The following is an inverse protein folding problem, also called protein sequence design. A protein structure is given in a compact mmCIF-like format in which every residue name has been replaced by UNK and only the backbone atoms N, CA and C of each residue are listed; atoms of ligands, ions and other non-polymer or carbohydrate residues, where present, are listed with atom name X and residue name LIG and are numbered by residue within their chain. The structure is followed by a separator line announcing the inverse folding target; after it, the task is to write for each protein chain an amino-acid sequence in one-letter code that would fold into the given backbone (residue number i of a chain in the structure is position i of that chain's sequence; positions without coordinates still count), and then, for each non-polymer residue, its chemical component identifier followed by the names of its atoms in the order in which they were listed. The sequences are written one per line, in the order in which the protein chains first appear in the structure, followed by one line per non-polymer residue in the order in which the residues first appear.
data_IF_627858623313
#
_entry.id   IF_627858623313
#
_cell.length_a   1.000
_cell.length_b   1.000
_cell.length_c   1.000
_cell.angle_alpha   90.00
_cell.angle_beta   90.00
_cell.angle_gamma   90.00
#
_symmetry.space_group_name_H-M   'P 1'
#
loop_
_entity.id
_entity.type
_entity.pdbx_description
1 polymer ?
#
# COMPACT_ATOMS: atom_id res chain seq x y z
N UNK A 1 -16.89 -9.12 17.49
CA UNK A 1 -15.31 -9.13 17.61
C UNK A 1 -15.24 -8.99 16.12
N UNK A 2 -13.09 -8.50 16.41
CA UNK A 2 -12.57 -8.54 15.14
C UNK A 2 -12.75 -9.76 14.57
N UNK A 3 -12.82 -9.73 13.03
CA UNK A 3 -12.36 -10.53 11.59
C UNK A 3 -11.09 -10.10 11.32
N UNK A 4 -10.36 -11.04 10.43
CA UNK A 4 -9.09 -9.90 9.64
C UNK A 4 -8.90 -11.19 8.38
N UNK A 5 -9.54 -10.35 7.17
CA UNK A 5 -9.18 -10.90 6.17
C UNK A 5 -7.97 -10.52 5.34
N UNK A 6 -7.33 -10.96 4.53
CA UNK A 6 -5.99 -10.85 3.35
C UNK A 6 -7.03 -10.31 2.34
N UNK A 7 -6.24 -8.88 1.92
CA UNK A 7 -7.23 -8.33 0.49
C UNK A 7 -5.66 -8.39 -0.20
N UNK A 8 -6.19 -8.54 -1.44
CA UNK A 8 -5.11 -8.12 -2.67
C UNK A 8 -5.77 -7.84 -3.66
N UNK A 9 -6.07 -6.35 -4.43
CA UNK A 9 -6.77 -5.93 -5.31
C UNK A 9 -6.36 -6.36 -6.91
N UNK A 10 -7.60 -6.14 -7.29
CA UNK A 10 -7.34 -6.80 -8.74
C UNK A 10 -6.11 -6.17 -9.85
N UNK A 11 -5.32 -6.90 -10.15
CA UNK A 11 -4.27 -6.16 -10.94
C UNK A 11 -3.00 -5.67 -10.27
N UNK A 12 -3.27 -5.76 -9.15
CA UNK A 12 -2.00 -5.46 -7.98
C UNK A 12 -1.04 -6.86 -7.68
N UNK A 13 0.25 -6.79 -8.04
CA UNK A 13 0.90 -8.21 -7.79
C UNK A 13 1.01 -8.75 -6.29
N UNK A 14 0.37 -9.94 -5.98
CA UNK A 14 0.36 -10.44 -5.34
C UNK A 14 1.22 -11.44 -4.44
N UNK A 15 1.99 -10.89 -3.55
CA UNK A 15 3.59 -11.23 -3.23
C UNK A 15 3.23 -12.35 -2.02
N UNK A 16 4.27 -13.74 -1.91
CA UNK A 16 4.31 -14.52 -0.96
C UNK A 16 4.72 -14.17 0.29
N UNK A 17 5.21 -12.90 0.34
CA UNK A 17 5.74 -12.80 1.91
C UNK A 17 5.26 -12.00 2.41
N UNK A 18 4.53 -11.32 2.15
CA UNK A 18 3.65 -10.03 2.71
C UNK A 18 1.89 -10.44 2.20
N UNK A 19 0.70 -9.79 2.76
CA UNK A 19 -0.30 -9.57 2.54
C UNK A 19 -0.56 -7.87 2.18
N UNK A 20 -1.12 -7.46 0.69
CA UNK A 20 -1.07 -6.00 0.61
C UNK A 20 -2.11 -5.44 1.05
N UNK A 21 -3.00 -6.07 1.82
CA UNK A 21 -3.87 -5.17 2.47
C UNK A 21 -4.45 -6.43 3.82
N UNK A 22 -4.57 -5.85 4.75
CA UNK A 22 -5.58 -6.43 6.19
C UNK A 22 -6.74 -5.52 6.49
N UNK A 23 -8.13 -6.53 5.68
CA UNK A 23 -9.21 -6.02 5.95
C UNK A 23 -9.95 -6.31 7.66
N UNK A 24 -10.08 -5.15 8.08
CA UNK A 24 -10.37 -5.74 9.84
C UNK A 24 -11.94 -5.36 9.81
N UNK A 25 -13.04 -6.35 10.19
CA UNK A 25 -14.20 -6.47 10.28
C UNK A 25 -14.73 -6.54 11.64
N UNK A 26 -15.87 -6.21 12.11
CA UNK A 26 -16.65 -6.51 13.13
C UNK A 26 -17.25 -5.60 14.66
N UNK A 27 -16.92 -4.21 13.98
CA UNK A 27 -17.23 -3.25 14.68
C UNK A 27 -17.95 -1.83 13.77
N UNK A 28 -16.73 -1.55 12.80
CA UNK A 28 -16.57 -0.91 11.29
C UNK A 28 -15.72 -1.25 10.37
N UNK A 29 -15.30 -1.03 9.67
CA UNK A 29 -14.64 -1.74 8.37
C UNK A 29 -13.08 -0.78 8.31
N UNK A 30 -11.99 -1.54 8.63
CA UNK A 30 -10.76 -0.85 8.39
C UNK A 30 -10.02 -1.85 7.54
N UNK A 31 -9.32 -1.08 6.65
CA UNK A 31 -8.29 -1.70 5.73
C UNK A 31 -6.88 -0.57 6.26
N UNK A 32 -5.86 -1.62 6.47
CA UNK A 32 -4.53 -1.29 6.71
C UNK A 32 -3.98 -1.74 5.34
N UNK A 33 -3.58 -1.10 4.69
CA UNK A 33 -2.75 -1.18 3.54
C UNK A 33 -1.14 -1.35 3.33
N UNK A 34 -0.18 -2.02 2.54
CA UNK A 34 1.03 -1.61 2.67
C UNK A 34 1.47 -0.70 2.15
N UNK A 35 3.00 -0.17 2.23
CA UNK A 35 3.43 0.61 1.38
C UNK A 35 3.91 0.24 -0.03
N UNK A 36 2.73 1.40 -0.85
CA UNK A 36 2.67 1.48 -2.35
C UNK A 36 3.86 1.69 -2.99
N UNK A 37 4.56 1.39 -3.63
CA UNK A 37 5.40 2.17 -4.81
C UNK A 37 4.39 2.10 -6.05
N UNK A 38 5.14 2.81 -7.36
CA UNK A 38 4.34 2.93 -8.48
C UNK A 38 4.70 1.59 -9.09
N UNK A 39 4.30 0.58 -9.03
CA UNK A 39 4.92 -0.69 -9.74
C UNK A 39 3.40 -0.62 -10.60
N UNK A 40 3.53 -0.51 -12.15
CA UNK A 40 3.29 -1.24 -13.50
C UNK A 40 2.93 -2.74 -12.66
N UNK A 41 1.84 -3.23 -13.76
CA UNK A 41 0.65 -4.69 -13.75
C UNK A 41 1.99 -5.65 -13.72
N UNK A 42 2.87 -5.21 -14.48
CA UNK A 42 4.18 -6.34 -14.89
C UNK A 42 5.58 -6.40 -13.87
N UNK A 43 5.55 -5.11 -12.64
CA UNK A 43 6.34 -4.83 -12.09
C UNK A 43 7.31 -3.62 -12.60
N UNK A 44 7.18 -2.76 -13.28
CA UNK A 44 7.85 -1.69 -13.77
C UNK A 44 7.36 -0.99 -13.00
N UNK A 45 8.12 0.54 -13.14
CA UNK A 45 8.00 1.60 -12.24
C UNK A 45 7.41 2.84 -13.43
N UNK A 46 6.73 3.38 -12.63
CA UNK A 46 5.57 4.39 -13.07
C UNK A 46 5.52 5.75 -12.49
N UNK A 47 4.70 7.05 -13.02
CA UNK A 47 3.74 8.11 -12.56
C UNK A 47 4.85 8.74 -11.42
N UNK A 48 5.68 9.95 -11.54
CA UNK A 48 6.38 10.66 -10.85
C UNK A 48 5.80 11.52 -10.56
N UNK A 49 4.92 12.06 -9.09
CA UNK A 49 5.04 13.38 -8.59
C UNK A 49 3.55 14.00 -8.29
N UNK A 50 2.65 12.64 -8.30
CA UNK A 50 0.97 13.08 -8.35
C UNK A 50 0.39 12.32 -6.60
N UNK A 51 0.92 13.26 -5.85
CA UNK A 51 0.08 13.29 -4.50
C UNK A 51 -0.32 14.31 -3.69
N UNK A 52 -1.44 13.90 -4.30
CA UNK A 52 -2.98 14.94 -3.55
C UNK A 52 -3.89 14.06 -2.59
N UNK A 53 -3.94 13.97 -1.16
CA UNK A 53 -4.20 12.83 -0.28
C UNK A 53 -5.17 13.35 1.22
N UNK A 54 -5.33 12.55 1.78
CA UNK A 54 -5.99 12.36 3.29
C UNK A 54 -4.68 12.52 4.63
N UNK A 55 -4.82 12.88 5.47
CA UNK A 55 -3.86 13.06 6.46
C UNK A 55 -2.46 12.28 6.60
N UNK A 56 -1.50 12.71 5.75
CA UNK A 56 0.17 12.29 5.62
C UNK A 56 1.24 12.78 6.21
N UNK A 57 1.76 12.34 6.41
CA UNK A 57 3.34 12.15 6.97
C UNK A 57 4.44 12.02 6.03
N UNK A 58 5.48 12.79 5.31
CA UNK A 58 6.05 12.94 4.21
C UNK A 58 7.90 12.72 4.48
N UNK A 59 8.72 11.46 4.84
CA UNK A 59 9.69 11.37 5.20
C UNK A 59 10.98 10.95 4.12
N UNK A 60 12.01 11.76 3.57
CA UNK A 60 13.02 11.10 3.11
C UNK A 60 13.69 10.21 3.63
N UNK A 61 13.95 9.29 3.46
CA UNK A 61 14.56 7.80 3.45
C UNK A 61 15.97 7.82 2.95
N UNK A 62 16.34 6.96 3.22
CA UNK A 62 18.23 6.47 2.59
C UNK A 62 18.30 5.70 1.60
N UNK A 63 17.36 5.28 1.49
CA UNK A 63 16.98 3.63 0.78
C UNK A 63 15.40 3.58 0.74
N UNK A 64 15.10 2.87 -0.38
CA UNK A 64 13.95 1.85 -0.56
C UNK A 64 13.99 0.17 -0.63
N UNK A 65 13.02 -0.32 -1.14
CA UNK A 65 13.06 -2.15 -1.34
C UNK A 65 14.03 -2.05 -2.75
N UNK A 66 13.79 -1.10 -3.50
CA UNK A 66 14.19 -1.02 -4.72
C UNK A 66 15.25 -0.28 -5.31
N UNK A 67 16.50 -0.09 -5.51
CA UNK A 67 16.86 0.93 -6.23
C UNK A 67 16.45 2.12 -7.03
N UNK A 68 15.43 1.48 -8.30
CA UNK A 68 14.73 2.26 -8.85
C UNK A 68 13.30 2.99 -8.51
N UNK A 69 12.83 2.65 -6.93
CA UNK A 69 11.89 3.49 -6.51
C UNK A 69 12.57 4.45 -5.86
N UNK A 70 11.32 5.57 -6.18
CA UNK A 70 11.81 7.22 -5.54
C UNK A 70 10.67 7.65 -4.31
N UNK A 71 9.57 6.83 -4.62
CA UNK A 71 8.99 7.18 -3.14
C UNK A 71 8.16 5.31 -2.76
N UNK A 72 7.63 5.32 -1.53
CA UNK A 72 6.57 4.32 -1.07
C UNK A 72 5.47 4.86 -0.43
N UNK A 73 4.60 5.01 -0.54
CA UNK A 73 3.76 5.44 0.18
C UNK A 73 2.56 3.93 1.28
N UNK A 74 2.22 4.48 2.29
CA UNK A 74 0.87 3.63 3.19
C UNK A 74 0.03 4.27 3.67
N UNK A 75 -1.02 3.51 3.73
CA UNK A 75 -2.23 4.12 4.12
C UNK A 75 -3.30 3.30 4.91
N UNK A 76 -3.95 4.18 5.40
CA UNK A 76 -5.02 3.42 6.24
C UNK A 76 -6.39 4.15 5.98
N UNK A 77 -7.36 2.98 5.45
CA UNK A 77 -8.63 3.21 5.27
C UNK A 77 -9.77 3.22 5.89
N UNK A 78 -10.85 4.16 6.47
CA UNK A 78 -11.96 2.90 7.27
C UNK A 78 -13.46 3.46 6.08
N UNK A 79 -13.89 2.22 5.96
CA UNK A 79 -15.04 1.66 5.04
C UNK A 79 -16.10 1.84 6.01
#
# INVERSE_FOLDING_TARGET
MATLQKYCAPGVYDTPSYSQAIKVTGARTILFLAGQVPYAPDGTVNHIGDLMGPASTMVEVSSLSHPDYLIEADAIAVL
#
